data_IF_833528683376
#
_entry.id   IF_833528683376
#
_cell.length_a   1.000
_cell.length_b   1.000
_cell.length_c   1.000
_cell.angle_alpha   90.00
_cell.angle_beta   90.00
_cell.angle_gamma   90.00
#
_symmetry.space_group_name_H-M   'P 1'
#
loop_
_entity.id
_entity.type
_entity.pdbx_description
1 polymer ?
#
# COMPACT_ATOMS: atom_id res chain seq x y z
N UNK A 1 3.46 4.35 -20.30
CA UNK A 1 4.12 5.47 -19.88
C UNK A 1 3.14 6.60 -19.29
N UNK A 2 2.21 6.66 -19.15
CA UNK A 2 1.33 7.84 -18.23
C UNK A 2 1.43 7.75 -16.94
N UNK A 3 2.53 6.61 -16.15
CA UNK A 3 2.48 7.19 -14.85
C UNK A 3 3.71 7.61 -14.46
N UNK A 4 4.73 8.08 -15.17
CA UNK A 4 6.15 8.62 -15.06
C UNK A 4 5.36 10.65 -15.23
N UNK A 5 3.58 10.69 -15.75
CA UNK A 5 3.28 12.33 -15.74
C UNK A 5 2.42 12.86 -14.78
N UNK A 6 1.97 11.97 -13.82
CA UNK A 6 1.23 11.81 -12.85
C UNK A 6 -0.59 11.81 -13.35
N UNK A 7 -0.95 10.39 -13.78
CA UNK A 7 -1.87 10.20 -14.05
C UNK A 7 -2.94 10.60 -12.94
N UNK A 8 -4.34 10.87 -13.27
CA UNK A 8 -5.31 10.51 -11.99
C UNK A 8 -5.90 9.60 -12.32
N UNK A 9 -5.98 9.07 -13.24
CA UNK A 9 -6.78 7.25 -13.26
C UNK A 9 -5.85 6.20 -13.95
N UNK A 10 -5.22 5.11 -12.96
CA UNK A 10 -4.15 4.52 -13.55
C UNK A 10 -4.75 3.45 -14.77
N UNK A 11 -6.27 3.09 -14.92
CA UNK A 11 -6.87 2.25 -15.60
C UNK A 11 -7.02 2.96 -16.96
N UNK A 12 -6.99 4.10 -16.83
CA UNK A 12 -7.34 5.14 -18.38
C UNK A 12 -5.82 4.88 -18.46
N UNK A 13 -5.17 4.98 -17.60
CA UNK A 13 -3.53 5.17 -18.40
C UNK A 13 -3.20 4.21 -18.97
N UNK A 14 -3.39 2.77 -18.26
CA UNK A 14 -3.15 1.62 -19.34
C UNK A 14 -4.25 1.41 -20.03
N UNK A 15 -4.96 2.78 -20.72
CA UNK A 15 -5.56 2.28 -21.96
C UNK A 15 -6.55 0.96 -21.72
N UNK A 16 -7.03 0.81 -20.95
CA UNK A 16 -8.60 -0.09 -20.57
C UNK A 16 -9.70 0.66 -21.48
N UNK A 17 -10.14 0.31 -22.67
CA UNK A 17 -11.44 0.71 -23.10
C UNK A 17 -12.63 0.42 -22.09
N UNK A 18 -13.61 1.61 -21.62
CA UNK A 18 -14.57 0.94 -20.46
C UNK A 18 -14.16 0.51 -19.51
N UNK A 19 -13.02 1.10 -18.99
CA UNK A 19 -12.63 0.48 -17.53
C UNK A 19 -13.61 0.79 -16.33
N UNK A 20 -13.72 -0.44 -15.61
CA UNK A 20 -14.92 -0.24 -14.27
C UNK A 20 -14.16 1.08 -13.18
N UNK A 21 -15.19 1.59 -12.50
CA UNK A 21 -14.57 2.30 -11.24
C UNK A 21 -13.14 1.70 -10.65
N UNK A 22 -12.03 2.34 -10.38
CA UNK A 22 -11.26 1.85 -9.66
C UNK A 22 -11.21 0.62 -8.70
N UNK A 23 -10.88 -0.08 -8.11
CA UNK A 23 -11.42 -1.26 -6.97
C UNK A 23 -10.04 -1.20 -5.64
N UNK A 24 -10.51 -1.10 -4.65
CA UNK A 24 -9.96 -0.55 -3.61
C UNK A 24 -10.27 -1.43 -2.33
N UNK A 25 -9.25 -1.95 -1.20
CA UNK A 25 -9.52 -2.24 0.11
C UNK A 25 -10.02 -0.56 1.34
N UNK A 26 -10.59 -0.76 1.82
CA UNK A 26 -10.30 -0.12 3.25
C UNK A 26 -10.37 -1.11 4.02
N UNK A 27 -9.11 -0.95 5.29
CA UNK A 27 -8.55 -2.08 6.17
C UNK A 27 -8.81 -0.62 7.75
N UNK A 28 -9.99 -0.99 8.39
CA UNK A 28 -10.19 -0.10 9.48
C UNK A 28 -8.99 -0.98 10.69
N UNK A 29 -7.90 -1.04 11.27
CA UNK A 29 -7.40 -1.31 12.34
C UNK A 29 -7.79 -1.35 13.93
N UNK A 30 -8.93 0.06 13.87
CA UNK A 30 -9.43 0.12 14.94
C UNK A 30 -10.72 -1.67 15.51
N UNK A 31 -10.75 -2.14 14.70
CA UNK A 31 -12.05 -2.83 14.65
C UNK A 31 -11.21 -4.19 14.23
N UNK A 32 -9.79 -4.06 14.04
CA UNK A 32 -9.08 -5.58 13.25
C UNK A 32 -9.06 -6.59 14.71
N UNK A 33 -9.24 -8.22 14.65
CA UNK A 33 -9.05 -8.37 15.85
C UNK A 33 -7.98 -9.30 16.09
N UNK A 34 -7.02 -9.13 14.44
CA UNK A 34 -6.33 -9.91 14.47
C UNK A 34 -6.23 -11.60 14.51
N UNK A 35 -7.90 -11.94 13.86
CA UNK A 35 -8.03 -13.88 13.64
C UNK A 35 -7.12 -14.17 12.58
N UNK A 36 -6.96 -13.09 12.11
CA UNK A 36 -5.80 -13.87 10.67
C UNK A 36 -6.09 -14.85 9.58
N UNK A 37 -8.12 -14.91 9.80
CA UNK A 37 -8.40 -15.27 9.06
C UNK A 37 -8.30 -15.07 7.33
N UNK A 38 -8.18 -14.02 7.31
CA UNK A 38 -7.47 -13.05 5.95
C UNK A 38 -6.22 -13.50 5.23
N UNK A 39 -5.19 -13.72 6.26
CA UNK A 39 -4.39 -14.12 5.88
C UNK A 39 -4.25 -15.95 5.39
N UNK A 40 -5.19 -16.32 6.29
CA UNK A 40 -5.39 -17.87 5.72
C UNK A 40 -6.08 -18.09 4.58
N UNK A 41 -7.55 -17.23 4.27
CA UNK A 41 -7.96 -17.14 3.05
C UNK A 41 -7.54 -16.72 1.46
N UNK A 42 -6.65 -15.94 1.98
CA UNK A 42 -5.63 -14.87 0.58
C UNK A 42 -4.73 -16.67 0.27
N UNK A 43 -4.23 -17.27 1.51
CA UNK A 43 -3.06 -18.16 1.23
C UNK A 43 -3.96 -20.02 0.51
N UNK A 44 -4.96 -20.15 1.15
CA UNK A 44 -5.78 -20.77 0.36
C UNK A 44 -6.54 -20.74 -0.89
N UNK A 45 -6.63 -19.59 -1.46
CA UNK A 45 -7.52 -19.15 -2.31
C UNK A 45 -6.58 -19.41 -3.98
N UNK A 46 -5.06 -18.52 -3.02
CA UNK A 46 -3.76 -18.03 -4.15
C UNK A 46 -2.93 -19.32 -4.34
N UNK A 47 -3.09 -20.31 -3.08
CA UNK A 47 -2.52 -21.73 -3.48
C UNK A 47 -1.24 -21.44 -3.03
N UNK A 48 -1.02 -20.62 -2.06
CA UNK A 48 0.69 -19.88 -1.87
C UNK A 48 1.47 -20.97 -1.25
N UNK A 49 2.40 -21.10 -0.92
CA UNK A 49 3.34 -22.14 -0.58
C UNK A 49 3.55 -22.03 1.21
N UNK A 50 3.55 -22.76 2.16
CA UNK A 50 4.41 -22.01 3.34
C UNK A 50 5.26 -21.79 3.26
N UNK A 51 5.39 -20.69 4.32
CA UNK A 51 6.90 -19.61 4.60
C UNK A 51 8.47 -20.58 5.38
N UNK A 52 8.47 -21.88 4.73
CA UNK A 52 9.21 -22.47 5.54
C UNK A 52 9.12 -23.50 6.25
N UNK A 53 10.18 -24.00 7.50
CA UNK A 53 10.13 -24.81 7.95
C UNK A 53 8.92 -24.09 9.36
N UNK A 54 8.18 -24.60 10.44
CA UNK A 54 7.95 -24.22 11.05
C UNK A 54 8.70 -23.85 12.57
N UNK A 55 9.07 -22.82 12.62
CA UNK A 55 10.41 -22.16 13.69
C UNK A 55 9.36 -20.98 14.55
N UNK A 56 9.80 -21.15 15.72
CA UNK A 56 8.96 -20.32 16.96
C UNK A 56 9.78 -19.05 16.68
N UNK A 57 9.27 -17.98 16.15
CA UNK A 57 9.22 -16.67 15.97
C UNK A 57 9.69 -15.63 17.23
N UNK A 58 9.42 -16.40 18.97
CA UNK A 58 9.67 -15.60 19.69
C UNK A 58 7.68 -15.11 19.96
N UNK A 59 6.95 -14.78 19.17
CA UNK A 59 5.94 -14.15 18.85
C UNK A 59 4.58 -15.66 18.75
N UNK A 60 4.33 -15.82 19.74
CA UNK A 60 2.60 -16.60 19.87
C UNK A 60 1.39 -16.52 18.94
N UNK A 61 1.68 -14.64 18.07
CA UNK A 61 0.30 -14.70 17.30
C UNK A 61 1.01 -14.38 15.88
N UNK A 62 1.89 -14.23 16.01
CA UNK A 62 2.75 -13.95 14.90
C UNK A 62 3.77 -15.19 14.12
N UNK A 63 2.89 -15.66 13.18
CA UNK A 63 3.67 -16.80 12.46
C UNK A 63 4.58 -17.05 10.95
N UNK A 64 3.75 -16.03 10.66
CA UNK A 64 4.49 -15.14 9.51
C UNK A 64 5.67 -14.17 8.84
N UNK A 65 5.66 -13.44 10.26
CA UNK A 65 6.51 -12.74 10.39
C UNK A 65 6.46 -11.11 9.39
N UNK A 66 6.17 -11.23 7.85
CA UNK A 66 5.85 -9.93 7.39
C UNK A 66 5.52 -10.36 5.72
N UNK A 67 5.10 -10.08 4.67
CA UNK A 67 5.01 -9.60 3.78
C UNK A 67 6.04 -10.13 2.83
N UNK A 68 5.54 -11.42 1.64
CA UNK A 68 6.53 -12.17 0.84
C UNK A 68 6.30 -12.76 -0.11
N UNK A 69 7.18 -13.30 -0.92
CA UNK A 69 6.48 -14.08 -2.13
C UNK A 69 5.21 -15.00 -1.84
N UNK A 70 5.86 -15.90 -0.50
CA UNK A 70 4.47 -16.68 0.02
C UNK A 70 3.10 -16.24 0.75
N UNK A 71 3.29 -14.68 1.66
CA UNK A 71 2.67 -14.46 1.80
C UNK A 71 1.92 -13.28 1.57
N UNK A 72 0.81 -13.05 1.20
CA UNK A 72 0.68 -11.67 0.50
C UNK A 72 0.03 -10.88 1.05
N UNK A 73 -1.02 -11.36 2.02
CA UNK A 73 -1.31 -10.70 3.18
C UNK A 73 -1.04 -11.07 4.67
N UNK A 74 -0.76 -9.86 5.79
CA UNK A 74 0.05 -10.55 6.66
C UNK A 74 -0.59 -9.05 8.13
N UNK A 75 -0.89 -9.94 9.26
CA UNK A 75 -1.25 -9.51 10.04
C UNK A 75 0.06 -8.83 10.81
N UNK A 76 0.08 -7.84 10.80
CA UNK A 76 1.36 -7.09 12.06
C UNK A 76 0.85 -6.92 13.35
N UNK A 77 1.08 -7.20 14.54
CA UNK A 77 0.13 -7.02 15.85
C UNK A 77 2.05 -5.90 16.70
N UNK A 78 1.65 -4.80 16.72
CA UNK A 78 2.07 -4.08 17.45
C UNK A 78 1.67 -3.84 18.80
N UNK A 79 2.50 -4.04 20.21
CA UNK A 79 2.12 -3.80 21.24
C UNK A 79 2.71 -2.17 21.94
N UNK A 80 1.36 -1.58 22.63
CA UNK A 80 1.49 -0.11 22.49
C UNK A 80 1.56 -0.10 24.47
N UNK A 81 1.97 0.31 25.16
CA UNK A 81 2.61 0.97 26.35
C UNK A 81 1.31 1.92 26.69
N UNK A 82 1.13 2.52 27.61
CA UNK A 82 -0.16 3.60 28.67
C UNK A 82 0.92 5.10 27.70
N UNK A 83 2.15 5.28 28.04
CA UNK A 83 3.07 6.39 27.51
C UNK A 83 3.22 6.39 25.93
N UNK A 84 3.03 5.52 25.00
CA UNK A 84 2.87 5.45 24.13
C UNK A 84 1.64 5.53 23.52
N UNK A 85 0.37 5.12 23.73
CA UNK A 85 -0.96 5.68 23.52
C UNK A 85 -0.96 6.67 23.75
N UNK A 86 -0.62 7.54 24.63
CA UNK A 86 -0.38 9.24 25.28
C UNK A 86 0.18 9.40 24.62
N UNK A 87 1.42 9.79 23.83
CA UNK A 87 2.05 9.90 22.58
C UNK A 87 1.20 9.91 21.07
N UNK A 88 0.97 8.86 21.28
CA UNK A 88 0.04 8.94 19.97
C UNK A 88 -1.24 9.70 19.70
N UNK A 89 -2.13 10.11 21.10
CA UNK A 89 -2.75 11.09 21.10
C UNK A 89 -2.64 12.09 20.65
N UNK A 90 -1.49 12.56 21.77
CA UNK A 90 -0.66 13.91 21.14
C UNK A 90 -0.22 14.73 20.01
N UNK A 91 0.49 13.71 19.18
CA UNK A 91 0.51 13.59 17.94
C UNK A 91 -0.94 14.30 17.08
N UNK A 92 -1.90 12.91 17.30
CA UNK A 92 -3.16 13.43 16.66
C UNK A 92 -3.70 14.62 16.92
N UNK A 93 -3.57 15.35 17.91
CA UNK A 93 -4.20 16.44 18.33
C UNK A 93 -3.58 17.72 17.95
N UNK A 94 -2.08 17.31 17.82
CA UNK A 94 -0.88 18.27 16.16
C UNK A 94 -1.38 18.70 15.74
N UNK A 95 -1.77 17.43 14.93
CA UNK A 95 -2.15 17.41 13.45
C UNK A 95 -3.55 17.73 13.15
N UNK A 96 -4.11 17.96 14.16
CA UNK A 96 -5.78 18.37 13.59
C UNK A 96 -5.59 19.91 14.53
N UNK A 97 -5.00 20.58 15.50
CA UNK A 97 -4.46 21.80 15.22
C UNK A 97 -3.83 22.82 14.15
N UNK A 98 -3.37 22.10 13.45
CA UNK A 98 -2.47 22.08 11.46
C UNK A 98 -3.67 22.41 11.06
N UNK A 99 -4.35 22.86 10.97
CA UNK A 99 -5.53 22.92 10.39
C UNK A 99 -6.03 21.71 8.77
N UNK A 100 -5.25 20.40 9.25
CA UNK A 100 -6.26 19.49 8.67
C UNK A 100 -7.76 19.71 8.70
N UNK A 101 -7.88 19.25 7.79
CA UNK A 101 -9.73 19.95 7.62
C UNK A 101 -10.73 19.35 8.50
N UNK A 102 -11.02 19.74 9.46
CA UNK A 102 -12.15 19.15 9.90
C UNK A 102 -13.03 18.70 9.44
N UNK A 103 -12.88 17.57 9.20
CA UNK A 103 -14.22 16.74 8.11
C UNK A 103 -15.09 16.27 9.74
N UNK A 104 -16.11 17.61 9.54
CA UNK A 104 -17.02 17.14 10.78
C UNK A 104 -16.52 18.31 12.03
N UNK A 105 -17.35 19.24 12.01
CA UNK A 105 -17.02 20.63 13.09
C UNK A 105 -16.97 19.52 14.39
N UNK A 106 -15.82 19.84 14.85
CA UNK A 106 -16.42 19.88 16.72
C UNK A 106 -17.84 20.91 17.28
N UNK A 107 -18.48 20.37 17.81
CA UNK A 107 -19.52 20.99 18.55
C UNK A 107 -18.64 22.25 19.39
N UNK A 108 -19.39 23.30 18.88
CA UNK A 108 -18.66 24.00 19.85
C UNK A 108 -18.55 24.45 21.75
N UNK A 109 -17.93 24.67 21.77
CA UNK A 109 -17.35 24.81 23.26
C UNK A 109 -18.21 25.30 24.02
N UNK A 110 -19.24 24.40 24.56
CA UNK A 110 -20.78 24.79 25.55
C UNK A 110 -21.21 23.90 25.25
N UNK A 111 -21.76 22.99 24.28
CA UNK A 111 -22.91 21.74 24.65
C UNK A 111 -22.26 20.54 24.64
N UNK A 112 -20.95 19.85 24.95
CA UNK A 112 -20.84 18.61 25.25
C UNK A 112 -20.38 18.57 26.69
N UNK A 113 -21.53 18.27 27.75
CA UNK A 113 -20.61 17.13 29.21
C UNK A 113 -19.37 16.81 28.40
N UNK A 114 -18.11 17.16 29.70
CA UNK A 114 -17.09 17.12 29.60
C UNK A 114 -16.71 15.18 29.73
N UNK A 115 -17.14 14.67 28.82
CA UNK A 115 -16.70 13.18 28.48
C UNK A 115 -15.46 13.25 28.18
N UNK A 116 -14.27 13.48 29.44
CA UNK A 116 -12.61 13.72 28.96
C UNK A 116 -12.55 12.18 28.29
N UNK A 117 -11.66 12.27 27.51
CA UNK A 117 -10.84 11.46 26.50
C UNK A 117 -11.13 10.35 27.44
N UNK A 118 -11.65 9.07 26.81
CA UNK A 118 -11.91 7.51 27.51
C UNK A 118 -10.23 7.59 28.40
N UNK A 119 -10.46 6.81 29.36
CA UNK A 119 -8.98 6.57 30.24
C UNK A 119 -8.08 5.83 29.50
N UNK A 120 -6.74 6.65 28.93
CA UNK A 120 -5.65 6.03 28.30
C UNK A 120 -5.34 4.59 29.31
N UNK A 121 -5.90 3.36 28.23
CA UNK A 121 -5.75 2.11 28.53
C UNK A 121 -4.18 1.86 28.79
N UNK A 122 -4.14 0.82 30.33
CA UNK A 122 -2.24 0.52 30.16
C UNK A 122 -1.62 0.04 29.31
N UNK A 123 -2.51 -0.69 28.96
CA UNK A 123 -1.86 -1.54 27.18
C UNK A 123 -2.66 -1.69 26.10
N UNK A 124 -2.45 -1.34 25.14
CA UNK A 124 -3.45 -1.54 23.75
C UNK A 124 -2.83 -2.55 22.45
N UNK A 125 -3.04 -3.38 22.24
CA UNK A 125 -3.02 -4.43 20.88
C UNK A 125 -2.68 -3.28 19.44
N UNK A 126 -2.48 -2.77 18.65
CA UNK A 126 -2.92 -2.93 17.48
C UNK A 126 -2.74 -3.40 16.12
N UNK A 127 -3.35 -4.24 15.59
CA UNK A 127 -3.63 -5.06 14.83
C UNK A 127 -3.61 -4.88 13.41
N UNK A 128 -2.66 -4.66 12.62
CA UNK A 128 -3.23 -4.33 11.07
C UNK A 128 -2.93 -5.60 9.90
N UNK A 129 -3.85 -5.69 9.34
CA UNK A 129 -3.59 -6.69 7.90
C UNK A 129 -2.97 -5.55 6.87
N UNK A 130 -1.93 -6.22 6.56
CA UNK A 130 -1.50 -5.33 5.26
C UNK A 130 -1.46 -6.40 4.73
N UNK A 131 -1.45 -5.91 3.29
CA UNK A 131 -0.95 -5.92 1.91
C UNK A 131 -0.33 -5.39 1.15
N UNK A 132 -0.33 -5.83 -0.40
CA UNK A 132 0.32 -4.58 -1.35
C UNK A 132 -0.85 -3.48 -1.45
N UNK A 133 -0.21 -2.11 -1.56
CA UNK A 133 -1.01 -0.90 -1.92
C UNK A 133 -1.63 -0.94 -2.68
N UNK A 134 -1.22 -1.45 -4.61
CA UNK A 134 -1.33 -1.09 -5.51
C UNK A 134 -1.68 0.07 -6.10
N UNK A 135 -0.90 0.75 -5.88
CA UNK A 135 -0.25 2.36 -5.86
C UNK A 135 -1.24 3.08 -7.24
N UNK A 136 -1.24 3.77 -7.06
CA UNK A 136 -1.72 4.53 -8.65
C UNK A 136 -0.26 5.06 -9.14
N UNK A 137 1.17 5.56 -8.71
CA UNK A 137 2.08 5.71 -9.75
C UNK A 137 2.94 3.93 -8.81
N UNK A 138 3.04 3.77 -9.37
CA UNK A 138 3.41 1.99 -9.04
C UNK A 138 5.28 1.34 -9.72
N UNK A 139 6.05 2.17 -8.73
CA UNK A 139 7.60 1.68 -9.15
C UNK A 139 7.81 0.54 -9.38
N UNK A 140 7.40 -0.61 -9.07
CA UNK A 140 6.92 -1.73 -9.43
C UNK A 140 6.72 -2.14 -10.88
N UNK A 141 5.70 -1.67 -11.31
CA UNK A 141 5.20 -1.54 -12.67
C UNK A 141 6.33 -0.63 -13.71
N UNK A 142 6.56 0.88 -13.23
CA UNK A 142 7.28 1.36 -14.05
C UNK A 142 8.93 0.76 -14.70
N UNK A 143 9.56 -0.13 -13.78
CA UNK A 143 10.57 -0.44 -13.91
C UNK A 143 10.88 -2.05 -14.66
N UNK A 144 9.29 -2.81 -14.69
CA UNK A 144 9.95 -3.63 -14.98
C UNK A 144 10.25 -4.13 -16.95
N UNK A 145 11.17 -4.17 -16.93
CA UNK A 145 11.54 -4.62 -18.63
C UNK A 145 10.91 -5.39 -19.15
N UNK A 146 9.93 -6.19 -19.17
CA UNK A 146 9.62 -7.65 -19.44
C UNK A 146 8.36 -7.33 -20.09
N UNK A 147 7.58 -6.00 -18.71
CA UNK A 147 6.05 -5.75 -18.76
C UNK A 147 5.29 -6.69 -18.73
N UNK A 148 5.91 -7.78 -17.51
CA UNK A 148 5.09 -8.52 -16.93
C UNK A 148 4.24 -8.25 -15.57
N UNK A 149 4.88 -6.77 -14.95
CA UNK A 149 3.94 -6.24 -14.01
C UNK A 149 2.78 -4.97 -15.12
N UNK A 150 1.54 -5.39 -15.00
CA UNK A 150 0.36 -4.60 -15.71
C UNK A 150 -0.52 -4.07 -14.74
N UNK A 151 -1.23 -3.36 -15.14
CA UNK A 151 -2.63 -2.58 -14.88
C UNK A 151 -3.83 -3.36 -15.35
N UNK A 152 -4.71 -3.97 -14.18
CA UNK A 152 -5.86 -4.52 -14.72
C UNK A 152 -6.85 -3.08 -15.29
N UNK A 153 -8.29 -3.43 -15.77
CA UNK A 153 -9.11 -2.40 -16.02
C UNK A 153 -9.87 -2.03 -14.51
N UNK A 154 -9.35 -3.22 -13.02
CA UNK A 154 -10.21 -2.79 -12.28
C UNK A 154 -8.76 -1.58 -11.54
N UNK A 155 -7.70 -0.99 -12.01
CA UNK A 155 -6.65 -0.22 -11.50
C UNK A 155 -5.81 -0.79 -10.62
N UNK A 156 -5.53 -2.47 -10.47
CA UNK A 156 -4.70 -3.45 -9.36
C UNK A 156 -3.54 -3.69 -10.90
N UNK A 157 -2.42 -3.61 -9.94
CA UNK A 157 -1.67 -4.01 -10.68
C UNK A 157 -1.11 -5.48 -10.34
N UNK A 158 -0.58 -6.67 -11.13
CA UNK A 158 -0.62 -7.81 -11.11
C UNK A 158 0.58 -8.45 -11.83
N UNK A 159 0.78 -9.22 -11.49
CA UNK A 159 2.26 -9.75 -11.87
C UNK A 159 1.88 -11.32 -12.97
N UNK A 160 2.36 -10.88 -14.17
CA UNK A 160 2.26 -12.13 -15.39
C UNK A 160 3.72 -12.87 -15.28
N UNK A 161 3.31 -13.99 -14.20
CA UNK A 161 4.50 -15.22 -14.13
C UNK A 161 5.20 -15.04 -15.44
N UNK A 162 4.13 -16.07 -16.24
CA UNK A 162 5.26 -16.55 -17.87
C UNK A 162 5.78 -15.73 -18.69
N UNK A 163 5.60 -14.16 -18.08
CA UNK A 163 6.48 -13.52 -18.71
C UNK A 163 8.03 -12.59 -18.20
N UNK A 164 7.67 -13.11 -16.51
CA UNK A 164 8.26 -12.83 -15.59
C UNK A 164 9.89 -13.01 -15.43
N UNK A 165 10.97 -12.65 -16.38
CA UNK A 165 12.18 -12.73 -16.09
C UNK A 165 13.16 -13.00 -14.65
N UNK A 166 12.09 -12.48 -13.70
CA UNK A 166 12.87 -12.38 -12.43
C UNK A 166 14.17 -11.69 -11.87
N UNK A 167 14.27 -10.93 -12.86
CA UNK A 167 15.16 -9.60 -12.94
C UNK A 167 15.65 -9.07 -11.10
N UNK A 168 14.16 -8.76 -10.65
CA UNK A 168 14.07 -8.50 -9.27
C UNK A 168 13.80 -6.55 -9.26
N UNK A 169 13.84 -5.89 -10.40
CA UNK A 169 14.03 -4.49 -10.02
C UNK A 169 12.89 -4.35 -10.01
N UNK A 170 11.80 -4.29 -9.73
CA UNK A 170 10.35 -4.59 -8.71
C UNK A 170 10.44 -5.03 -7.24
N UNK A 171 11.23 -5.47 -6.73
CA UNK A 171 11.63 -5.92 -5.27
C UNK A 171 12.06 -4.25 -5.22
N UNK A 172 13.65 -4.02 -5.40
CA UNK A 172 14.10 -2.70 -5.23
C UNK A 172 13.09 -1.07 -5.52
N UNK A 173 12.56 -1.53 -6.29
CA UNK A 173 11.27 -0.30 -6.14
C UNK A 173 10.28 0.00 -5.53
N UNK A 174 9.78 -1.01 -5.18
CA UNK A 174 8.82 -1.02 -3.97
C UNK A 174 9.06 -0.51 -2.92
N UNK A 175 8.54 1.11 -2.63
CA UNK A 175 8.79 1.80 -1.18
C UNK A 175 7.80 0.88 0.15
N UNK A 176 7.47 -0.40 -0.05
CA UNK A 176 6.39 -0.76 0.95
C UNK A 176 7.23 -2.09 1.00
N UNK A 177 8.48 -2.24 0.11
CA UNK A 177 8.78 -3.74 0.75
C UNK A 177 8.13 -5.22 0.17
N UNK A 178 6.91 -4.92 -0.62
CA UNK A 178 5.34 -6.20 -0.44
C UNK A 178 5.92 -6.94 -1.24
N UNK A 179 6.81 -6.50 -2.40
CA UNK A 179 6.65 -7.23 -3.39
C UNK A 179 8.42 -8.20 -3.10
N UNK A 180 7.76 -9.27 -3.68
CA UNK A 180 9.38 -10.58 -3.54
C UNK A 180 9.41 -10.99 -4.41
N UNK A 181 10.53 -11.56 -4.46
CA UNK A 181 10.91 -13.23 -5.83
C UNK A 181 10.81 -14.71 -5.15
N UNK A 182 9.94 -15.51 -5.62
CA UNK A 182 9.99 -16.79 -4.71
C UNK A 182 11.37 -17.05 -5.04
N UNK A 183 12.21 -17.81 -4.11
CA UNK A 183 13.37 -18.30 -4.27
C UNK A 183 13.11 -19.69 -4.05
N UNK A 184 12.47 -20.44 -3.55
CA UNK A 184 12.33 -22.13 -3.08
C UNK A 184 11.93 -22.86 -4.44
N UNK A 185 11.87 -22.03 -5.70
CA UNK A 185 10.63 -22.71 -6.72
C UNK A 185 9.25 -23.78 -6.36
N UNK A 186 8.98 -23.11 -4.92
CA UNK A 186 7.14 -23.59 -4.92
C UNK A 186 6.21 -22.98 -5.09
N UNK A 187 6.75 -22.52 -6.11
CA UNK A 187 5.13 -22.44 -6.66
C UNK A 187 4.02 -23.82 -6.56
N UNK A 188 3.06 -23.16 -6.18
CA UNK A 188 1.98 -24.92 -5.89
C UNK A 188 1.90 -25.10 -7.40
N UNK A 189 1.99 -26.31 -7.53
CA UNK A 189 2.36 -27.25 -8.83
C UNK A 189 0.83 -26.65 -9.94
N UNK A 190 1.81 -25.78 -10.33
CA UNK A 190 0.46 -25.90 -11.63
C UNK A 190 0.35 -26.28 -12.83
N UNK A 191 0.49 -27.91 -12.05
CA UNK A 191 0.15 -29.42 -12.91
C UNK A 191 -0.80 -29.36 -14.15
N UNK A 192 -1.76 -28.27 -12.97
CA UNK A 192 -3.37 -27.84 -14.09
C UNK A 192 -3.38 -26.78 -15.01
N UNK A 193 -2.21 -25.99 -14.98
CA UNK A 193 -2.38 -24.97 -15.76
C UNK A 193 -1.45 -24.85 -16.90
N UNK A 194 -0.73 -26.09 -17.15
CA UNK A 194 0.09 -26.49 -18.38
C UNK A 194 2.10 -26.39 -18.07
N UNK A 195 3.21 -26.39 -18.78
CA UNK A 195 4.05 -27.16 -18.26
C UNK A 195 5.09 -26.27 -18.10
N UNK A 196 5.03 -24.55 -18.31
CA UNK A 196 6.16 -23.90 -18.00
C UNK A 196 5.45 -22.86 -17.08
N UNK A 197 5.87 -23.06 -16.05
CA UNK A 197 6.08 -22.28 -14.63
C UNK A 197 7.38 -22.13 -14.43
N UNK A 198 8.32 -21.44 -14.50
CA UNK A 198 9.39 -20.75 -14.29
C UNK A 198 9.07 -20.38 -12.37
N UNK A 199 8.94 -21.67 -11.59
CA UNK A 199 8.95 -21.15 -10.55
C UNK A 199 9.62 -20.83 -9.52
N UNK A 200 11.14 -20.49 -9.86
CA UNK A 200 11.90 -20.12 -9.06
C UNK A 200 12.70 -18.50 -9.50
N UNK A 201 12.33 -17.42 -8.31
CA UNK A 201 12.67 -16.24 -9.05
C UNK A 201 11.57 -15.32 -9.83
N UNK A 202 10.69 -15.62 -9.59
CA UNK A 202 9.50 -15.32 -9.90
C UNK A 202 8.85 -14.06 -8.97
N UNK A 203 8.66 -13.03 -9.60
CA UNK A 203 8.22 -11.53 -8.91
C UNK A 203 6.70 -12.11 -8.18
N UNK A 204 6.47 -12.09 -7.10
CA UNK A 204 5.44 -12.49 -5.78
C UNK A 204 4.47 -11.10 -5.14
N UNK A 205 3.21 -11.00 -5.36
CA UNK A 205 2.41 -9.81 -4.35
C UNK A 205 1.33 -10.58 -4.50
N UNK A 206 0.79 -9.53 -3.28
CA UNK A 206 -1.24 -9.60 -4.03
C UNK A 206 -1.53 -9.12 -5.43
N UNK A 207 -2.67 -9.70 -5.80
CA UNK A 207 -3.31 -9.74 -6.98
C UNK A 207 -4.25 -8.71 -7.12
N UNK A 208 -4.73 -8.79 -5.56
CA UNK A 208 -6.24 -8.54 -5.31
C UNK A 208 -7.72 -8.94 -5.78
N UNK A 209 -6.69 -10.53 -5.56
CA UNK A 209 -7.54 -11.96 -6.26
C UNK A 209 -8.30 -11.26 -7.90
N UNK A 210 -7.45 -11.04 -8.43
CA UNK A 210 -7.88 -10.26 -9.55
C UNK A 210 -9.35 -11.13 -10.71
N UNK A 211 -8.73 -12.94 -10.51
CA UNK A 211 -9.69 -13.68 -11.28
C UNK A 211 -11.00 -13.58 -10.23
N UNK A 212 -11.30 -13.92 -8.84
CA UNK A 212 -12.29 -13.22 -8.23
C UNK A 212 -13.22 -12.03 -8.94
N UNK A 213 -12.58 -11.33 -9.03
CA UNK A 213 -12.84 -9.43 -9.53
C UNK A 213 -13.27 -9.63 -10.93
N UNK A 214 -13.25 -10.47 -12.11
CA UNK A 214 -13.66 -10.60 -13.19
C UNK A 214 -14.69 -11.44 -12.84
N UNK A 215 -15.51 -11.99 -12.24
CA UNK A 215 -16.20 -12.85 -11.75
C UNK A 215 -17.39 -12.23 -10.95
N UNK A 216 -16.96 -10.91 -10.67
CA UNK A 216 -17.61 -10.08 -9.78
C UNK A 216 -17.83 -10.18 -8.21
N UNK A 217 -16.87 -11.07 -8.28
CA UNK A 217 -16.81 -11.70 -6.25
C UNK A 217 -15.84 -10.48 -6.03
N UNK A 218 -15.50 -10.57 -4.66
CA UNK A 218 -15.08 -9.59 -3.91
C UNK A 218 -13.40 -10.31 -3.44
N UNK A 219 -12.28 -9.85 -3.14
CA UNK A 219 -11.17 -10.72 -2.37
C UNK A 219 -11.64 -11.37 -1.38
N UNK A 220 -11.07 -12.83 -1.39
CA UNK A 220 -10.82 -13.80 -0.51
C UNK A 220 -10.82 -13.06 0.96
N UNK A 221 -9.96 -12.37 1.20
CA UNK A 221 -9.62 -11.89 2.48
C UNK A 221 -10.49 -11.13 3.07
N UNK A 222 -11.51 -10.09 1.90
CA UNK A 222 -12.29 -9.25 2.61
C UNK A 222 -13.89 -10.19 3.04
N UNK A 223 -13.55 -10.99 2.01
CA UNK A 223 -15.58 -11.93 1.90
C UNK A 223 -14.95 -12.79 3.53
N UNK A 224 -13.59 -13.45 3.96
CA UNK A 224 -13.32 -13.88 5.46
C UNK A 224 -13.51 -13.27 6.55
N UNK A 225 -13.66 -11.59 6.39
CA UNK A 225 -13.28 -10.68 7.62
C UNK A 225 -14.53 -10.86 8.61
N UNK A 226 -14.37 -11.24 9.97
CA UNK A 226 -15.53 -11.51 10.57
C UNK A 226 -15.98 -10.15 10.99
N UNK A 227 -14.97 -8.91 10.95
CA UNK A 227 -15.50 -7.82 12.06
C UNK A 227 -15.30 -6.87 11.18
N UNK A 228 -15.41 -7.69 9.16
CA UNK A 228 -15.34 -6.27 8.50
C UNK A 228 -13.99 -5.18 8.85
N UNK A 229 -13.33 -5.40 9.37
CA UNK A 229 -12.22 -4.34 9.49
C UNK A 229 -11.89 -4.58 7.99
N UNK A 230 -11.74 -5.69 6.73
CA UNK A 230 -11.36 -5.22 5.48
C UNK A 230 -12.57 -4.89 4.39
N UNK A 231 -12.95 -4.28 4.32
CA UNK A 231 -13.58 -3.66 3.24
C UNK A 231 -13.23 -3.42 2.09
N UNK A 232 -14.14 -4.28 1.22
CA UNK A 232 -13.58 -4.15 -0.73
C UNK A 232 -14.78 -3.28 -1.19
N UNK A 233 -14.47 -2.37 -2.39
CA UNK A 233 -15.49 -2.01 -3.01
C UNK A 233 -14.73 -1.18 -4.46
N UNK A 234 -15.70 0.07 -4.79
CA UNK A 234 -14.93 1.61 -5.91
C UNK A 234 -14.34 1.71 -4.40
N UNK A 235 -12.58 2.74 -5.22
CA UNK A 235 -11.70 2.99 -4.17
C UNK A 235 -12.73 4.26 -3.80
N UNK A 236 -12.80 5.26 -4.71
CA UNK A 236 -14.23 6.53 -4.01
C UNK A 236 -14.95 6.24 -2.99
N UNK A 237 -15.57 5.36 -3.14
CA UNK A 237 -16.41 4.66 -1.75
C UNK A 237 -16.14 4.11 -0.59
N UNK A 238 -14.88 3.92 -0.70
CA UNK A 238 -14.17 3.20 0.26
C UNK A 238 -12.97 4.35 0.99
N UNK A 239 -12.68 5.31 0.25
CA UNK A 239 -11.94 6.47 0.50
C UNK A 239 -13.42 7.35 1.54
N UNK A 240 -14.34 7.37 1.11
CA UNK A 240 -15.51 8.04 1.71
C UNK A 240 -16.13 7.80 3.25
N UNK A 241 -15.83 6.59 2.81
CA UNK A 241 -16.41 5.11 3.88
C UNK A 241 -14.77 5.62 4.98
N UNK A 242 -14.18 5.46 4.67
CA UNK A 242 -12.59 5.70 5.34
C UNK A 242 -12.51 7.21 6.32
N UNK A 243 -12.89 8.31 5.40
CA UNK A 243 -12.62 9.56 6.02
C UNK A 243 -14.08 9.74 7.35
N UNK A 244 -15.30 9.01 6.63
CA UNK A 244 -16.33 8.96 7.62
C UNK A 244 -15.94 8.60 9.31
N UNK A 245 -14.92 7.43 9.38
CA UNK A 245 -14.84 6.36 9.84
C UNK A 245 -13.87 7.30 11.18
N UNK A 246 -13.10 8.00 10.58
CA UNK A 246 -12.14 9.03 11.19
C UNK A 246 -12.56 9.49 11.78
N UNK A 247 -13.47 10.61 11.49
CA UNK A 247 -14.42 11.55 12.06
C UNK A 247 -15.23 10.99 13.07
N UNK A 248 -16.11 10.15 12.74
CA UNK A 248 -16.28 9.06 14.06
C UNK A 248 -15.80 9.17 15.40
N UNK A 249 -14.38 8.02 14.79
CA UNK A 249 -13.27 8.38 15.68
C UNK A 249 -12.87 9.22 16.32
N UNK A 250 -12.53 10.65 15.91
CA UNK A 250 -12.67 11.97 16.41
C UNK A 250 -13.61 11.94 17.26
N UNK A 251 -14.62 12.08 16.92
CA UNK A 251 -15.89 12.37 17.65
C UNK A 251 -15.86 11.85 19.25
N UNK A 252 -15.65 10.10 19.30
CA UNK A 252 -15.18 9.47 20.46
C UNK A 252 -13.71 9.35 21.21
N UNK A 253 -12.91 10.62 21.14
CA UNK A 253 -12.09 11.13 21.76
C UNK A 253 -10.47 10.21 20.69
N UNK A 254 -10.77 9.61 20.20
CA UNK A 254 -9.41 8.82 19.87
C UNK A 254 -8.86 9.28 18.07
N UNK A 255 -8.50 10.56 18.92
CA UNK A 255 -7.35 11.89 18.05
C UNK A 255 -6.41 11.31 16.99
N UNK A 256 -5.52 9.93 17.12
CA UNK A 256 -4.38 9.66 17.26
C UNK A 256 -5.43 8.69 15.64
N UNK A 257 -6.76 8.53 15.22
CA UNK A 257 -6.74 7.52 14.05
C UNK A 257 -7.08 8.50 13.29
N UNK A 258 -5.93 8.34 11.89
CA UNK A 258 -5.76 8.64 10.50
C UNK A 258 -6.05 7.77 9.76
N UNK A 259 -5.95 8.36 8.39
CA UNK A 259 -5.60 7.68 6.95
C UNK A 259 -4.24 7.41 6.47
N UNK A 260 -3.83 6.62 6.34
CA UNK A 260 -2.50 6.41 5.04
C UNK A 260 -3.18 5.50 4.14
N UNK A 261 -2.64 6.06 2.76
CA UNK A 261 -2.55 5.57 1.53
C UNK A 261 -3.63 6.37 0.57
N UNK A 262 -4.62 7.56 1.61
CA UNK A 262 -5.45 8.26 0.91
C UNK A 262 -5.06 9.33 0.77
N UNK A 263 -3.77 9.96 0.48
CA UNK A 263 -3.25 11.40 0.39
C UNK A 263 -2.96 10.93 -1.62
N UNK A 264 -3.73 11.39 -2.44
CA UNK A 264 -3.79 11.53 -4.12
C UNK A 264 -2.53 12.14 -4.20
N UNK A 265 -1.84 13.24 -3.40
CA UNK A 265 -0.15 13.66 -3.47
C UNK A 265 1.01 13.44 -3.07
N UNK A 266 0.57 12.63 -2.52
CA UNK A 266 2.07 11.30 -1.82
C UNK A 266 2.73 10.91 -2.92
N UNK A 267 4.17 10.66 -2.55
CA UNK A 267 5.31 10.00 -3.50
C UNK A 267 4.73 9.08 -4.57
N UNK A 268 3.72 8.45 -4.17
CA UNK A 268 3.21 7.06 -4.99
C UNK A 268 1.35 7.39 -5.31
N UNK A 269 1.27 8.56 -5.23
CA UNK A 269 -0.39 9.14 -6.12
C UNK A 269 -1.13 8.58 -5.13
N UNK A 270 -1.03 8.17 -4.16
CA UNK A 270 -2.23 7.21 -3.25
C UNK A 270 -2.55 5.87 -3.81
N UNK A 271 -3.50 5.38 -2.93
CA UNK A 271 -3.07 3.53 -3.36
C UNK A 271 -4.31 3.00 -3.48
N UNK A 272 -4.79 1.82 -3.49
CA UNK A 272 -5.58 1.04 -3.79
C UNK A 272 -6.04 0.21 -2.65
N UNK A 273 -4.93 0.67 -1.85
CA UNK A 273 -5.40 -0.12 -0.36
C UNK A 273 -5.20 0.84 0.58
N UNK A 274 -6.36 1.75 1.23
CA UNK A 274 -6.56 2.51 2.48
C UNK A 274 -6.42 1.93 3.59
N UNK A 275 -6.03 2.57 4.83
CA UNK A 275 -5.44 2.11 6.28
C UNK A 275 -6.20 3.35 6.76
N UNK A 276 -6.62 2.91 7.73
CA UNK A 276 -7.53 3.66 9.30
C UNK A 276 -6.07 3.23 10.11
N UNK A 277 -5.57 4.38 10.65
CA UNK A 277 -4.47 3.80 11.66
C UNK A 277 -4.61 4.33 12.87
N UNK A 278 -4.42 3.59 13.93
CA UNK A 278 -4.24 4.24 15.10
C UNK A 278 -3.01 4.55 16.07
N UNK A 279 -2.26 5.13 15.60
CA UNK A 279 -1.03 5.59 15.09
C UNK A 279 0.12 5.98 14.18
N UNK A 280 1.54 6.25 14.19
CA UNK A 280 2.32 6.78 12.63
C UNK A 280 2.50 5.90 12.52
N UNK A 281 2.38 5.91 11.23
CA UNK A 281 2.35 4.61 9.77
C UNK A 281 3.87 3.39 9.86
N UNK A 282 4.94 4.56 10.94
CA UNK A 282 6.68 4.05 11.35
C UNK A 282 5.80 2.54 12.25
N UNK A 283 4.96 2.52 13.08
CA UNK A 283 5.08 1.71 14.21
C UNK A 283 3.88 0.82 13.37
N UNK A 284 3.10 0.71 12.41
CA UNK A 284 2.94 -0.31 11.58
C UNK A 284 4.08 -1.00 10.37
N UNK A 285 5.16 -0.38 10.69
CA UNK A 285 5.79 -0.59 9.60
C UNK A 285 5.74 -0.18 8.16
N UNK A 286 5.33 0.46 8.04
CA UNK A 286 4.77 1.68 6.76
C UNK A 286 5.52 2.83 6.63
N UNK A 287 6.13 3.08 5.45
CA UNK A 287 6.83 4.35 5.15
C UNK A 287 5.95 5.57 5.46
N UNK A 288 6.55 6.60 6.36
CA UNK A 288 5.76 7.95 6.33
C UNK A 288 5.37 8.53 5.11
N UNK A 289 6.12 9.00 4.33
CA UNK A 289 6.75 9.21 2.97
C UNK A 289 6.63 8.33 1.86
N UNK A 290 5.65 7.22 1.26
CA UNK A 290 6.34 6.16 0.31
C UNK A 290 6.44 6.97 -1.10
N UNK A 291 7.64 6.82 -1.66
CA UNK A 291 8.31 7.85 -2.77
C UNK A 291 8.63 6.71 -4.05
N UNK A 292 8.08 6.40 -4.73
CA UNK A 292 8.93 5.71 -6.20
C UNK A 292 9.73 6.58 -6.87
N UNK A 293 10.78 5.56 -6.95
CA UNK A 293 12.09 6.13 -7.64
C UNK A 293 11.72 6.70 -8.90
N UNK A 294 10.98 6.24 -9.76
CA UNK A 294 10.59 7.09 -11.14
C UNK A 294 10.19 8.47 -11.02
N UNK A 295 9.23 8.37 -9.52
CA UNK A 295 8.69 10.30 -9.26
C UNK A 295 9.75 11.75 -10.31
N UNK A 296 10.74 11.22 -9.91
CA UNK A 296 11.70 12.76 -9.96
C UNK A 296 12.61 12.47 -11.93
N UNK A 297 12.32 11.57 -12.52
CA UNK A 297 12.86 11.13 -13.97
C UNK A 297 12.55 12.54 -14.55
N UNK A 298 11.42 13.01 -14.81
CA UNK A 298 11.31 14.04 -15.45
C UNK A 298 11.60 15.38 -15.59
N UNK A 299 12.18 15.50 -13.80
CA UNK A 299 12.50 16.34 -13.45
C UNK A 299 14.41 16.57 -13.78
N UNK A 300 14.83 15.40 -13.45
CA UNK A 300 15.99 15.29 -13.75
C UNK A 300 16.51 15.17 -15.04
N UNK A 301 15.60 14.29 -16.05
CA UNK A 301 15.81 14.70 -17.27
C UNK A 301 15.94 16.17 -17.88
N UNK A 302 15.31 16.98 -17.42
CA UNK A 302 14.87 18.48 -17.73
C UNK A 302 15.97 19.37 -17.30
N UNK A 303 16.73 19.02 -16.01
CA UNK A 303 17.90 19.05 -15.21
C UNK A 303 18.84 19.03 -15.99
N UNK A 304 19.06 17.82 -16.30
CA UNK A 304 20.65 17.19 -17.48
C UNK A 304 20.67 18.08 -18.75
N UNK A 305 19.42 18.41 -19.26
CA UNK A 305 19.45 18.90 -20.33
C UNK A 305 19.75 20.46 -20.45
N UNK A 306 19.66 21.13 -19.54
CA UNK A 306 19.97 22.52 -18.69
C UNK A 306 21.40 22.18 -18.64
N UNK A 307 22.00 21.22 -17.87
CA UNK A 307 23.30 21.44 -17.79
C UNK A 307 24.06 20.72 -19.21
N UNK A 308 23.27 20.20 -19.90
CA UNK A 308 24.26 20.00 -21.04
C UNK A 308 24.15 21.17 -22.10
N UNK A 309 22.98 21.82 -22.12
CA UNK A 309 22.93 22.92 -22.95
C UNK A 309 24.34 24.28 -22.28
N UNK A 310 24.31 24.30 -20.76
CA UNK A 310 25.46 25.09 -20.51
C UNK A 310 26.98 24.44 -20.57
N UNK A 311 27.23 23.43 -20.41
CA UNK A 311 28.10 22.81 -21.20
C UNK A 311 28.43 22.96 -22.40
N UNK A 312 27.76 22.90 -23.50
CA UNK A 312 28.07 23.54 -25.08
C UNK A 312 27.72 24.68 -24.91
N UNK A 313 27.35 25.62 -24.39
CA UNK A 313 27.51 26.57 -24.39
C UNK A 313 29.22 27.64 -23.87
N UNK A 314 28.71 26.90 -22.99
CA UNK A 314 30.85 26.64 -22.47
C UNK A 314 31.78 26.39 -23.56
N UNK A 315 31.30 25.16 -23.89
CA UNK A 315 32.67 24.88 -24.93
C UNK A 315 32.66 25.75 -26.37
N UNK A 316 31.33 26.12 -26.83
CA UNK A 316 31.28 27.44 -27.97
C UNK A 316 32.60 28.52 -27.57
N UNK A 317 31.97 28.68 -26.06
CA UNK A 317 32.64 29.79 -25.89
C UNK A 317 34.04 29.83 -25.96
N UNK A 318 34.60 28.97 -25.06
CA UNK A 318 35.77 28.32 -25.52
C UNK A 318 36.64 28.38 -26.75
N UNK A 319 36.06 27.74 -27.44
CA UNK A 319 36.54 27.49 -29.20
C UNK A 319 36.22 28.70 -29.85
N UNK A 320 35.15 29.64 -29.51
CA UNK A 320 35.24 30.89 -30.12
C UNK A 320 36.59 32.24 -29.39
N UNK A 321 36.69 31.80 -27.92
CA UNK A 321 38.49 32.70 -27.34
C UNK A 321 39.41 32.28 -27.90
N UNK A 322 39.36 30.66 -27.92
CA UNK A 322 40.66 30.27 -28.38
C UNK A 322 41.01 30.51 -30.26
N UNK A 323 40.25 31.06 -30.42
CA UNK A 323 40.09 31.23 -32.33
C UNK A 323 40.70 32.83 -32.37
N UNK A 324 40.81 33.68 -31.40
CA UNK A 324 41.47 34.82 -31.33
C UNK A 324 42.61 35.20 -31.13
#
# INVERSE_FOLDING_TARGET
MGQLTGPTDPSRDARWPDAPPRKGFFTDTSICIGCKACEVACKEWNRLPGDGDLTLRGSSYDNTGELGANTWRHVAFVEQTEDRIAEAREAGRALTDLGMPRIGAPPEPGDVEDTGPPDTPEFRWLMASDVCKHCTHAGCLDVCPTGSLFRTEFGTVVVQDDICNGCGNCVAACPFGVIERRADGLAAPKTERGPQHRESGIAQKCTMCYDRLVDGEQPACAQTCPTESIRFGDRDDMLARARARVAELHTQGLTEARLYGANDHDGVGGTGSIFLLLDEPEVYGLPPDPRVPTADLPAMFTRSLWAAAGMAGAAAVAFWRGRR
#
